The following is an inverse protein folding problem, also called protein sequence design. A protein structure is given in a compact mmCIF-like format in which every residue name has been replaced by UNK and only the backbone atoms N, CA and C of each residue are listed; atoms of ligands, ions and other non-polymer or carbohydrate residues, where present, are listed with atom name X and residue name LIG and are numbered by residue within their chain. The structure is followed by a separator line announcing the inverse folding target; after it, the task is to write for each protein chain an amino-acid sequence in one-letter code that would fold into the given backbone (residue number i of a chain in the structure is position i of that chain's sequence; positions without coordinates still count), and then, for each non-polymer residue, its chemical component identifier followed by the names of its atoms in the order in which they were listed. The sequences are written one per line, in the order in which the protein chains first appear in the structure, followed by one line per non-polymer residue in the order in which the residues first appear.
data_IF_370057226781
#
_entry.id   IF_370057226781
#
_cell.length_a   1.000
_cell.length_b   1.000
_cell.length_c   1.000
_cell.angle_alpha   90.00
_cell.angle_beta   90.00
_cell.angle_gamma   90.00
#
_symmetry.space_group_name_H-M   'P 1'
#
loop_
_entity.id
_entity.type
_entity.pdbx_description
1 polymer ?
#
# COMPACT_ATOMS: atom_id res chain seq x y z
N UNK A 1 13.99 15.02 3.03
CA UNK A 1 13.56 15.60 2.98
C UNK A 1 12.69 16.08 1.49
N UNK A 2 14.13 16.48 0.55
CA UNK A 2 13.59 16.42 -0.99
C UNK A 2 12.57 15.64 -1.67
N UNK A 3 12.80 14.36 -1.21
CA UNK A 3 12.01 13.01 -1.83
C UNK A 3 10.17 13.49 -1.54
N UNK A 4 10.31 14.05 0.13
CA UNK A 4 8.68 13.98 0.66
C UNK A 4 8.31 15.21 0.21
N UNK A 5 8.72 16.07 -0.36
CA UNK A 5 8.51 17.70 -0.85
C UNK A 5 7.37 17.24 -2.27
N UNK A 6 8.44 16.37 -3.62
CA UNK A 6 7.84 15.97 -4.56
C UNK A 6 6.48 14.99 -4.36
N UNK A 7 6.53 14.20 -2.84
CA UNK A 7 4.84 13.57 -2.69
C UNK A 7 4.51 14.21 -2.05
N UNK A 8 4.46 15.40 -1.40
CA UNK A 8 3.30 16.13 -0.46
C UNK A 8 2.29 16.82 -1.67
N UNK A 9 2.70 16.93 -3.09
CA UNK A 9 2.73 17.96 -3.89
C UNK A 9 1.06 17.15 -4.94
N UNK A 10 1.50 15.60 -4.97
CA UNK A 10 0.46 15.07 -5.77
C UNK A 10 -0.94 14.67 -5.12
N UNK A 11 -2.13 14.69 -5.75
CA UNK A 11 -3.46 14.11 -5.64
C UNK A 11 -3.25 12.87 -4.61
N UNK A 12 -2.57 11.45 -5.48
CA UNK A 12 -2.85 10.23 -4.93
C UNK A 12 -0.64 9.51 -5.30
N UNK A 13 -0.59 8.51 -4.16
CA UNK A 13 0.36 8.09 -4.48
C UNK A 13 0.08 6.34 -3.94
N UNK A 14 1.01 5.93 -4.93
CA UNK A 14 0.59 4.30 -4.84
C UNK A 14 1.30 4.24 -3.80
N UNK A 15 1.40 3.14 -2.64
CA UNK A 15 1.50 2.82 -1.67
C UNK A 15 1.66 1.30 -0.92
N UNK A 16 2.73 0.91 -1.20
CA UNK A 16 2.85 -0.72 -1.08
C UNK A 16 3.86 -0.69 0.31
N UNK A 17 3.91 -2.24 0.98
CA UNK A 17 4.59 -2.34 2.05
C UNK A 17 5.10 -3.58 1.77
N UNK A 18 6.34 -4.07 2.36
CA UNK A 18 7.38 -5.40 2.60
C UNK A 18 7.54 -5.42 4.06
N UNK A 19 7.39 -7.05 4.12
CA UNK A 19 7.27 -7.12 5.49
C UNK A 19 7.80 -8.76 5.40
N UNK A 20 8.74 -9.07 6.83
CA UNK A 20 9.55 -10.10 7.11
C UNK A 20 8.11 -11.32 7.41
N UNK A 21 7.25 -11.13 7.96
CA UNK A 21 5.86 -12.35 8.40
C UNK A 21 4.57 -11.77 8.22
N UNK A 22 3.76 -12.31 8.41
CA UNK A 22 2.16 -11.95 8.17
C UNK A 22 1.93 -11.23 8.87
N UNK A 23 2.27 -12.05 10.13
CA UNK A 23 1.62 -11.25 11.64
C UNK A 23 2.59 -9.86 11.81
N UNK A 24 1.72 -8.92 11.96
CA UNK A 24 2.86 -7.83 12.52
C UNK A 24 3.39 -7.83 14.10
N UNK A 25 3.01 -8.43 15.01
CA UNK A 25 3.29 -8.80 15.63
C UNK A 25 4.37 -9.77 16.13
N UNK A 26 4.80 -11.14 14.98
CA UNK A 26 6.07 -11.88 14.85
C UNK A 26 7.01 -11.08 13.92
N UNK A 27 6.82 -10.09 13.00
CA UNK A 27 7.70 -9.61 11.80
C UNK A 27 8.21 -8.35 11.87
N UNK A 28 9.13 -7.79 11.20
CA UNK A 28 9.19 -6.23 11.15
C UNK A 28 8.73 -5.87 9.66
N UNK A 29 8.48 -4.26 9.97
CA UNK A 29 8.03 -3.66 8.74
C UNK A 29 9.42 -3.26 7.78
N UNK A 30 9.48 -4.05 6.77
CA UNK A 30 11.34 -3.96 5.83
C UNK A 30 10.83 -2.57 5.44
N UNK A 31 10.17 -2.42 4.65
CA UNK A 31 9.90 -1.48 3.44
C UNK A 31 8.49 -0.87 3.19
N UNK A 32 8.98 0.43 2.62
CA UNK A 32 7.80 1.38 2.50
C UNK A 32 8.36 1.82 1.49
N UNK A 33 6.93 1.88 0.64
CA UNK A 33 6.74 2.39 -1.25
C UNK A 33 6.04 3.33 -1.36
N UNK A 34 6.49 4.42 -1.84
CA UNK A 34 5.52 5.79 -2.23
C UNK A 34 5.98 6.31 -3.23
N UNK A 35 4.81 5.92 -4.54
CA UNK A 35 4.95 6.60 -5.66
C UNK A 35 4.03 7.63 -5.82
N UNK A 36 4.66 8.99 -7.05
CA UNK A 36 3.26 9.72 -7.80
C UNK A 36 3.50 9.43 -9.05
N UNK A 37 3.77 8.33 -9.63
CA UNK A 37 3.62 7.58 -10.80
C UNK A 37 4.84 8.47 -11.70
N UNK A 38 5.73 9.33 -11.25
CA UNK A 38 6.41 9.84 -12.01
C UNK A 38 7.90 8.81 -10.98
N UNK A 39 8.68 9.74 -9.67
CA UNK A 39 8.88 9.30 -8.80
C UNK A 39 8.56 8.04 -7.72
N UNK A 40 9.59 7.15 -7.67
CA UNK A 40 9.00 5.79 -6.40
C UNK A 40 10.17 5.48 -5.34
N UNK A 41 9.85 5.57 -4.40
CA UNK A 41 10.70 6.11 -3.03
C UNK A 41 10.75 4.95 -2.18
N UNK A 42 11.62 3.94 -2.23
CA UNK A 42 11.70 2.92 -1.84
C UNK A 42 12.86 3.19 0.18
N UNK A 43 12.00 2.91 0.86
CA UNK A 43 11.90 3.46 2.33
C UNK A 43 12.62 2.10 3.04
N UNK A 44 13.68 1.71 3.57
CA UNK A 44 14.10 0.46 4.54
C UNK A 44 14.12 0.99 5.79
N UNK A 45 13.13 0.39 6.45
CA UNK A 45 13.20 1.01 8.34
C UNK A 45 13.84 -0.11 8.69
N UNK A 46 14.23 -0.93 8.22
CA UNK A 46 15.48 -2.16 9.27
C UNK A 46 16.47 -1.24 9.89
N UNK A 47 17.36 -0.16 9.12
CA UNK A 47 18.35 0.47 9.37
C UNK A 47 17.97 1.40 11.13
N UNK A 48 16.53 1.82 11.14
CA UNK A 48 15.94 2.69 11.75
C UNK A 48 15.49 1.67 13.09
N UNK A 49 14.95 0.53 12.48
CA UNK A 49 14.48 -0.17 13.94
C UNK A 49 15.63 -0.88 14.60
N UNK A 50 16.25 -1.39 13.99
CA UNK A 50 18.06 -1.43 14.83
C UNK A 50 18.44 -0.20 15.59
N UNK A 51 17.96 0.88 15.44
CA UNK A 51 18.97 1.90 16.77
C UNK A 51 17.40 2.15 17.42
N UNK A 52 16.54 1.67 17.61
CA UNK A 52 15.33 2.23 18.26
C UNK A 52 13.72 1.48 17.85
N UNK A 53 13.11 2.29 18.71
CA UNK A 53 11.64 2.56 18.61
C UNK A 53 11.40 3.43 17.42
N UNK A 54 11.48 2.89 16.20
CA UNK A 54 10.94 4.03 14.62
C UNK A 54 9.11 4.40 15.37
N UNK A 55 8.29 4.23 15.99
CA UNK A 55 7.31 4.91 16.18
C UNK A 55 8.11 6.50 16.78
N UNK A 56 8.83 6.31 17.12
CA UNK A 56 8.96 8.21 17.59
C UNK A 56 10.32 8.76 17.27
N UNK A 57 11.47 7.96 16.38
CA UNK A 57 12.23 8.61 15.65
C UNK A 57 11.71 9.96 14.65
N UNK A 58 12.75 10.64 15.03
CA UNK A 58 12.26 12.33 14.25
C UNK A 58 12.61 11.71 12.83
N UNK A 59 13.58 11.29 12.32
CA UNK A 59 14.31 10.99 11.53
C UNK A 59 12.68 10.72 10.39
N UNK A 60 12.11 9.84 10.61
CA UNK A 60 10.69 9.34 10.39
C UNK A 60 9.76 9.81 10.29
N UNK A 61 9.33 11.55 10.75
CA UNK A 61 8.53 12.07 11.16
C UNK A 61 8.07 12.34 9.71
N UNK A 62 8.66 12.46 8.81
CA UNK A 62 8.09 13.22 7.42
C UNK A 62 7.21 11.82 6.40
N UNK A 63 7.73 10.54 6.94
CA UNK A 63 6.90 9.48 6.39
C UNK A 63 6.10 9.53 7.46
N UNK A 64 5.68 9.37 8.80
CA UNK A 64 4.41 9.06 9.36
C UNK A 64 3.27 10.39 9.16
N UNK A 65 3.92 11.87 9.17
CA UNK A 65 3.07 12.71 7.91
C UNK A 65 2.33 12.45 7.04
N UNK A 66 3.19 11.69 6.43
CA UNK A 66 2.71 11.80 4.63
C UNK A 66 1.53 10.93 4.54
N UNK A 67 1.86 9.94 5.59
CA UNK A 67 1.20 8.35 5.73
C UNK A 67 -0.21 9.00 6.43
N UNK A 68 -0.40 9.75 7.57
CA UNK A 68 -1.31 10.03 8.27
C UNK A 68 -2.46 11.06 7.87
N UNK A 69 -1.53 11.99 6.90
CA UNK A 69 -2.78 12.66 6.18
C UNK A 69 -3.80 12.40 5.48
N UNK A 70 -4.92 13.04 5.23
CA UNK A 70 -5.66 12.55 4.40
C UNK A 70 -5.29 13.00 2.56
N UNK A 71 -4.51 13.38 2.94
CA UNK A 71 -4.15 13.78 1.28
C UNK A 71 -2.49 13.76 1.59
N UNK A 72 -1.79 13.13 0.65
CA UNK A 72 -2.48 12.93 -0.72
C UNK A 72 -3.23 11.92 -0.48
N UNK A 73 -3.56 10.67 -1.35
CA UNK A 73 -4.29 9.73 -1.29
C UNK A 73 -3.84 8.84 -1.48
N UNK A 74 -3.65 7.68 -0.34
CA UNK A 74 -2.93 6.51 -0.76
C UNK A 74 -3.54 5.37 -1.56
N UNK A 75 -2.74 5.08 -2.44
CA UNK A 75 -3.25 3.88 -3.60
C UNK A 75 -2.65 2.68 -2.98
N UNK A 76 -3.37 1.62 -2.59
CA UNK A 76 -2.43 0.08 -2.47
C UNK A 76 -3.90 -0.75 -3.14
N UNK A 77 -3.36 -2.05 -3.10
CA UNK A 77 -3.73 -3.42 -3.09
C UNK A 77 -4.09 -4.03 -1.67
N UNK A 78 -5.13 -4.10 -1.57
CA UNK A 78 -5.33 -4.64 -0.05
C UNK A 78 -4.77 -4.04 1.14
N UNK A 79 -5.32 -2.85 0.92
CA UNK A 79 -4.55 -1.68 1.44
C UNK A 79 -5.06 -1.77 3.69
N UNK A 80 -6.03 -3.01 3.64
CA UNK A 80 -6.07 -3.08 4.89
C UNK A 80 -4.44 -4.15 5.63
N UNK A 81 -3.75 -4.42 4.51
CA UNK A 81 -2.77 -5.48 5.45
C UNK A 81 -1.50 -3.88 5.25
N UNK A 82 -1.43 -3.03 4.60
CA UNK A 82 -0.53 -2.04 4.49
C UNK A 82 -0.54 -1.12 5.98
N UNK A 83 -2.05 -0.88 6.18
CA UNK A 83 -2.66 -0.16 7.44
C UNK A 83 -2.89 -0.98 8.71
N UNK A 84 -2.57 -2.24 8.44
CA UNK A 84 -2.17 -2.73 9.77
C UNK A 84 -0.52 -2.93 10.67
N UNK A 85 -0.04 -3.23 9.34
CA UNK A 85 1.61 -2.99 9.58
C UNK A 85 2.24 -1.31 9.76
N UNK A 86 1.29 -0.51 9.27
CA UNK A 86 1.77 0.75 9.64
C UNK A 86 1.24 1.45 11.28
N UNK A 87 0.12 1.12 11.51
CA UNK A 87 -0.43 1.45 12.77
C UNK A 87 -0.02 0.86 13.82
N UNK A 88 0.85 -0.93 13.42
CA UNK A 88 1.52 -1.67 14.61
C UNK A 88 2.92 -1.16 14.11
N UNK A 89 3.78 -0.30 13.83
CA UNK A 89 5.14 -0.59 13.49
C UNK A 89 5.66 0.89 13.73
N UNK A 90 4.61 1.61 12.82
CA UNK A 90 4.56 3.59 12.88
C UNK A 90 3.71 4.30 14.00
N UNK A 91 2.84 3.49 14.16
CA UNK A 91 1.57 3.99 15.40
C UNK A 91 0.98 5.24 14.77
N UNK A 92 0.80 4.72 13.30
CA UNK A 92 -0.36 5.73 12.64
C UNK A 92 -1.13 5.02 12.07
N UNK A 93 -2.19 5.95 11.89
CA UNK A 93 -3.63 5.36 11.12
C UNK A 93 -3.30 5.99 9.56
N UNK A 94 -3.05 5.16 8.78
CA UNK A 94 -3.15 5.59 7.36
C UNK A 94 -4.24 6.30 6.68
N UNK A 95 -4.52 7.84 6.33
CA UNK A 95 -5.22 8.46 6.16
C UNK A 95 -5.45 8.76 4.69
N UNK A 96 -7.01 8.70 3.90
CA UNK A 96 -6.78 8.89 2.78
C UNK A 96 -6.63 7.56 1.93
N UNK A 97 -7.30 6.56 2.36
CA UNK A 97 -6.98 5.42 1.35
C UNK A 97 -7.65 4.86 0.33
N UNK A 98 -7.53 4.32 -0.82
CA UNK A 98 -7.74 3.59 -1.91
C UNK A 98 -8.02 2.51 -2.24
N UNK A 99 -8.13 1.67 -2.41
CA UNK A 99 -7.73 0.32 -2.07
C UNK A 99 -8.84 -0.72 -3.29
N UNK A 100 -7.50 -0.66 -4.41
CA UNK A 100 -7.84 -1.39 -5.40
C UNK A 100 -8.26 -2.87 -5.24
N UNK A 101 -7.96 -3.58 -4.30
CA UNK A 101 -8.64 -4.99 -4.50
C UNK A 101 -10.01 -4.99 -4.45
N UNK A 102 -10.58 -4.23 -3.14
CA UNK A 102 -11.82 -3.92 -3.02
C UNK A 102 -12.53 -3.06 -4.16
N UNK A 103 -11.73 -1.75 -4.64
CA UNK A 103 -12.75 -1.81 -5.69
C UNK A 103 -12.73 -2.56 -6.47
N UNK A 104 -11.89 -3.40 -7.00
CA UNK A 104 -12.29 -4.54 -8.09
C UNK A 104 -13.52 -5.45 -7.82
N UNK A 105 -13.33 -5.99 -6.27
CA UNK A 105 -14.07 -6.95 -6.01
C UNK A 105 -15.80 -6.44 -6.14
N UNK A 106 -15.71 -5.11 -6.10
CA UNK A 106 -16.99 -4.59 -5.92
C UNK A 106 -17.39 -4.18 -7.52
N UNK A 107 -16.60 -3.60 -8.29
CA UNK A 107 -16.96 -3.97 -9.78
C UNK A 107 -17.41 -5.36 -10.38
N UNK A 108 -16.44 -6.33 -9.69
CA UNK A 108 -16.86 -7.77 -10.62
C UNK A 108 -18.04 -8.34 -9.78
N UNK A 109 -18.88 -7.65 -8.71
CA UNK A 109 -19.81 -8.01 -8.13
C UNK A 109 -20.43 -9.08 -8.39
N UNK A 110 -20.87 -10.47 -7.73
CA UNK A 110 -21.64 -11.43 -8.82
C UNK A 110 -20.15 -12.47 -9.45
N UNK A 111 -19.38 -12.52 -10.13
CA UNK A 111 -18.58 -12.90 -11.23
C UNK A 111 -17.37 -13.84 -10.21
N UNK A 112 -18.12 -15.11 -9.58
CA UNK A 112 -17.09 -16.16 -8.91
C UNK A 112 -15.97 -16.62 -9.40
N UNK A 113 -15.55 -16.21 -10.69
CA UNK A 113 -14.94 -16.87 -11.30
C UNK A 113 -13.28 -15.96 -11.24
N UNK A 114 -13.54 -14.75 -11.29
CA UNK A 114 -12.24 -13.97 -11.41
C UNK A 114 -11.63 -13.26 -10.29
N UNK A 115 -10.58 -13.64 -10.63
CA UNK A 115 -9.61 -13.22 -9.32
C UNK A 115 -9.03 -12.08 -8.88
N UNK A 116 -8.86 -11.63 -8.05
CA UNK A 116 -8.44 -10.04 -7.53
C UNK A 116 -7.14 -9.70 -6.94
N UNK A 117 -5.97 -10.92 -6.72
CA UNK A 117 -4.26 -10.30 -7.00
C UNK A 117 -4.51 -9.25 -7.84
N UNK A 118 -2.87 -8.82 -7.40
CA UNK A 118 -2.87 -7.30 -7.98
C UNK A 118 -2.50 -7.48 -9.28
N UNK A 119 -1.74 -8.62 -9.86
CA UNK A 119 -1.24 -9.38 -10.68
C UNK A 119 -2.08 -8.80 -12.39
N UNK A 120 -3.78 -10.35 -11.64
CA UNK A 120 -4.83 -10.11 -12.46
C UNK A 120 -5.72 -8.86 -12.24
N UNK A 121 -5.75 -8.01 -11.44
CA UNK A 121 -5.72 -6.45 -11.67
C UNK A 121 -5.08 -5.84 -12.40
N UNK A 122 -3.96 -5.53 -12.57
CA UNK A 122 -3.53 -4.81 -13.54
C UNK A 122 -3.74 -5.39 -15.30
N UNK A 123 -3.49 -6.59 -15.26
CA UNK A 123 -3.87 -7.10 -16.69
C UNK A 123 -5.18 -7.05 -17.23
N UNK A 124 -6.62 -6.86 -16.10
CA UNK A 124 -7.37 -6.69 -16.47
C UNK A 124 -7.60 -5.61 -16.72
N UNK A 125 -7.33 -4.20 -16.26
CA UNK A 125 -7.48 -2.36 -16.66
C UNK A 125 -6.52 -2.03 -16.83
N UNK A 126 -5.16 -2.38 -17.61
CA UNK A 126 -4.10 -2.16 -17.51
C UNK A 126 -3.16 -2.85 -18.91
N UNK A 127 -3.86 -4.33 -19.06
CA UNK A 127 -3.73 -4.65 -19.96
C UNK A 127 -1.99 -5.34 -19.98
N UNK A 128 -1.38 -5.04 -18.77
CA UNK A 128 0.32 -5.26 -18.82
C UNK A 128 0.66 -6.33 -17.37
N UNK A 129 1.53 -7.27 -17.63
CA UNK A 129 1.86 -8.41 -17.15
C UNK A 129 3.11 -7.94 -16.00
N UNK A 130 2.42 -8.14 -14.74
CA UNK A 130 3.32 -8.16 -13.37
C UNK A 130 3.84 -9.12 -12.77
N UNK A 131 5.71 -9.05 -12.66
CA UNK A 131 6.68 -10.14 -12.36
C UNK A 131 6.43 -10.07 -10.91
N UNK A 132 6.11 -12.01 -10.78
CA UNK A 132 5.74 -12.42 -9.57
C UNK A 132 6.80 -12.75 -8.97
N UNK A 133 8.53 -12.58 -9.36
CA UNK A 133 9.22 -13.37 -8.86
C UNK A 133 9.68 -13.29 -7.43
N UNK A 134 9.49 -11.68 -7.19
CA UNK A 134 10.10 -11.75 -5.36
C UNK A 134 8.78 -11.75 -4.36
N UNK A 135 7.56 -11.94 -4.71
CA UNK A 135 5.87 -12.03 -4.24
C UNK A 135 6.77 -12.90 -2.42
N UNK A 136 7.70 -14.12 -2.60
CA UNK A 136 7.85 -14.91 -1.89
C UNK A 136 9.30 -14.41 -1.45
N UNK A 137 9.73 -13.63 -1.78
CA UNK A 137 11.28 -12.81 -1.43
C UNK A 137 11.36 -12.89 0.41
N UNK A 138 12.88 -13.26 0.42
CA UNK A 138 13.08 -13.28 1.72
C UNK A 138 13.54 -12.13 2.44
N UNK A 139 12.66 -11.33 2.82
CA UNK A 139 12.39 -9.47 3.03
C UNK A 139 13.36 -9.45 4.22
N UNK A 140 13.71 -10.13 5.44
CA UNK A 140 14.66 -10.57 6.28
C UNK A 140 16.00 -10.12 6.04
N UNK A 141 16.33 -10.33 5.10
CA UNK A 141 17.90 -10.62 4.06
C UNK A 141 18.63 -9.12 4.90
N UNK A 142 19.73 -9.48 5.37
CA UNK A 142 20.68 -8.11 6.00
C UNK A 142 20.60 -7.32 4.34
N UNK A 143 21.09 -7.15 3.41
CA UNK A 143 21.02 -6.76 2.20
C UNK A 143 19.95 -7.26 1.65
N UNK A 144 18.95 -6.13 0.63
CA UNK A 144 18.18 -6.56 -0.10
C UNK A 144 18.80 -6.42 -1.41
N UNK A 145 18.48 -8.15 -2.47
CA UNK A 145 18.93 -7.55 -3.70
C UNK A 145 18.39 -6.22 -4.81
N UNK A 146 18.83 -5.78 -5.52
CA UNK A 146 18.60 -5.07 -6.72
C UNK A 146 17.45 -5.36 -6.63
N UNK A 147 17.05 -6.79 -7.56
CA UNK A 147 15.73 -7.28 -7.94
C UNK A 147 14.41 -7.00 -6.95
N UNK A 148 14.95 -7.35 -5.65
CA UNK A 148 13.60 -7.00 -4.63
C UNK A 148 13.15 -6.04 -4.51
N UNK A 149 14.41 -4.75 -5.01
CA UNK A 149 13.99 -3.31 -4.51
C UNK A 149 13.45 -2.69 -5.83
N UNK A 150 13.91 -3.28 -6.60
CA UNK A 150 12.90 -2.60 -8.38
C UNK A 150 11.61 -3.62 -8.29
N UNK A 151 11.66 -4.59 -8.07
CA UNK A 151 9.81 -5.17 -7.77
C UNK A 151 9.05 -4.33 -6.61
N UNK A 152 9.37 -4.14 -5.76
CA UNK A 152 8.61 -3.18 -4.66
C UNK A 152 8.55 -1.91 -4.89
N UNK A 153 9.43 -1.37 -5.79
CA UNK A 153 9.50 -0.25 -6.55
C UNK A 153 8.43 -0.27 -7.85
N UNK A 154 8.24 -1.39 -8.90
CA UNK A 154 6.83 -1.43 -8.93
C UNK A 154 5.74 -1.53 -9.23
N UNK A 155 5.47 -2.39 -8.15
CA UNK A 155 4.29 -2.71 -7.49
C UNK A 155 3.76 -0.99 -6.81
N UNK A 156 4.29 -0.52 -6.24
CA UNK A 156 3.68 1.48 -5.83
C UNK A 156 3.81 2.04 -6.85
N UNK A 157 4.51 2.03 -8.45
CA UNK A 157 4.30 2.76 -9.41
C UNK A 157 3.33 2.34 -10.13
N UNK A 158 2.61 1.38 -9.92
CA UNK A 158 1.56 0.93 -11.11
C UNK A 158 -0.10 1.41 -10.72
N UNK A 159 0.32 1.64 -9.13
CA UNK A 159 -0.77 1.71 -8.82
C UNK A 159 -1.78 2.89 -8.92
N UNK A 160 -1.40 4.25 -9.12
CA UNK A 160 -1.75 5.67 -9.57
C UNK A 160 -2.32 5.36 -10.80
N UNK A 161 -1.64 4.53 -11.88
CA UNK A 161 -2.75 4.09 -13.10
C UNK A 161 -3.62 3.49 -12.92
N UNK A 162 -3.45 2.62 -12.29
CA UNK A 162 -4.37 1.47 -11.82
C UNK A 162 -5.86 2.16 -11.34
N UNK A 163 -5.24 3.24 -10.46
CA UNK A 163 -6.67 3.47 -9.77
C UNK A 163 -7.25 4.61 -11.08
N UNK A 164 -6.46 5.32 -11.62
CA UNK A 164 -7.42 5.95 -12.63
C UNK A 164 -8.41 5.24 -13.84
N UNK A 165 -7.98 3.79 -14.04
CA UNK A 165 -8.91 2.91 -14.81
C UNK A 165 -9.99 2.63 -13.62
N UNK A 166 -9.34 1.77 -12.64
CA UNK A 166 -10.59 1.65 -11.29
C UNK A 166 -11.68 2.73 -11.78
N UNK A 167 -11.42 3.75 -11.05
CA UNK A 167 -12.51 5.06 -11.15
C UNK A 167 -13.19 5.18 -12.18
N UNK A 168 -12.64 5.12 -13.76
CA UNK A 168 -13.29 5.24 -15.10
C UNK A 168 -14.48 4.03 -14.60
N UNK A 169 -13.92 2.84 -14.18
CA UNK A 169 -14.99 1.98 -14.44
C UNK A 169 -15.85 2.29 -13.11
N UNK A 170 -15.97 2.46 -11.57
CA UNK A 170 -16.42 2.52 -10.78
C UNK A 170 -17.60 3.90 -11.07
N UNK A 171 -17.16 4.77 -11.68
CA UNK A 171 -18.03 5.88 -12.39
C UNK A 171 -18.90 5.34 -13.30
N UNK A 172 -18.63 4.60 -14.45
CA UNK A 172 -19.98 3.72 -15.19
C UNK A 172 -20.80 2.83 -14.59
N UNK A 173 -20.44 2.19 -13.71
CA UNK A 173 -21.28 1.41 -12.65
C UNK A 173 -21.91 2.19 -11.81
N UNK A 174 -21.73 3.34 -11.62
CA UNK A 174 -22.47 4.20 -10.29
C UNK A 174 -22.08 3.61 -9.14
N UNK A 175 -20.43 3.29 -8.86
CA UNK A 175 -20.32 2.40 -7.97
C UNK A 175 -19.45 2.99 -6.13
N UNK A 176 -18.80 4.63 -7.09
CA UNK A 176 -18.14 5.60 -6.05
C UNK A 176 -18.60 5.84 -4.55
N UNK A 177 -19.56 5.82 -4.72
CA UNK A 177 -20.25 5.90 -3.47
C UNK A 177 -20.26 4.50 -2.32
N UNK A 178 -20.26 3.48 -3.12
CA UNK A 178 -20.21 1.94 -2.32
C UNK A 178 -18.83 2.33 -2.01
N UNK A 179 -17.75 2.20 -3.35
CA UNK A 179 -16.33 2.46 -2.84
C UNK A 179 -16.01 2.96 -1.66
N UNK A 180 -16.55 4.53 -1.81
CA UNK A 180 -16.09 5.31 -1.03
C UNK A 180 -16.49 4.36 0.38
N UNK A 181 -17.16 4.51 0.82
CA UNK A 181 -17.59 3.48 1.64
C UNK A 181 -17.07 2.36 2.41
N UNK A 182 -16.31 1.41 1.74
CA UNK A 182 -16.00 0.44 1.88
C UNK A 182 -14.19 0.95 2.00
N UNK A 183 -13.72 2.00 1.42
CA UNK A 183 -12.54 2.42 2.06
C UNK A 183 -12.47 3.31 3.49
N UNK A 184 -13.64 3.81 3.29
CA UNK A 184 -13.56 4.59 4.75
C UNK A 184 -13.57 3.68 6.06
N UNK A 185 -13.76 2.28 5.68
CA UNK A 185 -14.12 0.88 7.24
C UNK A 185 -12.47 0.54 7.29
N UNK A 186 -11.00 0.50 6.05
CA UNK A 186 -10.22 -0.17 6.03
C UNK A 186 -9.43 -0.15 7.70
N UNK A 187 -9.54 1.68 8.09
CA UNK A 187 -8.73 1.76 9.35
C UNK A 187 -9.39 0.73 10.60
N UNK A 188 -10.71 0.80 10.18
CA UNK A 188 -11.79 0.19 11.33
C UNK A 188 -11.05 -1.30 11.27
N UNK A 189 -11.33 -2.03 10.18
CA UNK A 189 -10.97 -3.43 10.03
C UNK A 189 -9.61 -3.57 10.53
N UNK A 190 -8.90 -2.70 10.13
CA UNK A 190 -7.28 -2.92 10.46
C UNK A 190 -6.58 -2.94 11.54
N UNK A 191 -7.23 -2.22 12.57
CA UNK A 191 -7.77 -2.26 14.37
C UNK A 191 -8.65 -3.01 15.00
N UNK A 192 -9.57 -3.44 14.21
CA UNK A 192 -10.00 -4.80 14.92
C UNK A 192 -9.30 -6.62 14.69
N UNK A 193 -8.52 -6.20 13.33
CA UNK A 193 -7.77 -7.56 13.37
C UNK A 193 -6.57 -7.41 14.44
N UNK A 194 -6.32 -6.72 14.74
CA UNK A 194 -5.28 -6.18 15.46
C UNK A 194 -5.19 -6.21 16.65
N UNK A 195 -6.11 -6.16 17.20
CA UNK A 195 -6.93 -6.49 18.29
C UNK A 195 -7.24 -7.90 18.57
N UNK A 196 -7.30 -9.28 17.29
CA UNK A 196 -7.73 -10.38 17.08
C UNK A 196 -9.11 -10.57 16.82
N UNK A 197 -9.62 -9.90 16.35
CA UNK A 197 -10.91 -9.89 15.94
C UNK A 197 -10.80 -10.29 14.24
N UNK A 198 -11.21 -11.33 14.09
CA UNK A 198 -10.64 -12.09 12.19
C UNK A 198 -12.22 -12.45 11.81
#
# INVERSE_FOLDING_TARGET
RKAFDALKTADYLGFDTETTELDPYEGILRLVQLSNGKNTFVIDLKPFAERGDIKTMEELAPLREILSAPKPIKVAHNAKFDAKWTRHHLGIDVGGMFDTLLASQLIAAGDQDRRHNLAEVVSHFLGAELDKSEQVSDWSAEQLSQSQVEYAAKDAAIMVDLREKIVERLKQDELIKVAKLEFDCIAAIAAMELNGFF
#
